data_IF_461760596347
#
_entry.id   IF_461760596347
#
_cell.length_a   1.000
_cell.length_b   1.000
_cell.length_c   1.000
_cell.angle_alpha   90.00
_cell.angle_beta   90.00
_cell.angle_gamma   90.00
#
_symmetry.space_group_name_H-M   'P 1'
#
loop_
_entity.id
_entity.type
_entity.pdbx_description
1 polymer ?
#
# COMPACT_ATOMS: atom_id res chain seq x y z
N UNK A 1 10.65 -19.18 30.94
CA UNK A 1 9.86 -19.94 30.20
C UNK A 1 10.38 -21.63 29.45
N UNK A 2 9.59 -22.49 29.47
CA UNK A 2 10.37 -24.01 28.99
C UNK A 2 10.68 -23.49 27.46
N UNK A 3 11.24 -24.97 26.95
CA UNK A 3 11.77 -24.66 25.67
C UNK A 3 10.20 -24.54 24.75
N UNK A 4 9.36 -25.36 25.14
CA UNK A 4 8.27 -25.26 24.55
C UNK A 4 7.64 -24.05 24.61
N UNK A 5 7.66 -22.72 25.31
CA UNK A 5 7.43 -21.93 25.61
C UNK A 5 8.01 -20.33 24.62
N UNK A 6 9.33 -20.89 24.46
CA UNK A 6 10.53 -20.06 23.20
C UNK A 6 10.33 -20.42 22.04
N UNK A 7 10.24 -21.56 21.63
CA UNK A 7 9.54 -22.08 20.27
C UNK A 7 8.21 -21.18 19.95
N UNK A 8 7.35 -21.52 20.78
CA UNK A 8 5.92 -21.17 20.83
C UNK A 8 6.58 -19.32 20.40
N UNK A 9 6.72 -18.76 21.57
CA UNK A 9 6.95 -16.85 21.43
C UNK A 9 7.65 -17.09 19.87
N UNK A 10 9.18 -17.86 19.43
CA UNK A 10 9.55 -17.57 18.53
C UNK A 10 8.63 -17.68 17.21
N UNK A 11 8.12 -19.05 16.67
CA UNK A 11 6.91 -18.75 15.81
C UNK A 11 5.93 -18.23 15.53
N UNK A 12 5.61 -17.46 17.00
CA UNK A 12 4.15 -16.54 16.95
C UNK A 12 5.10 -15.36 16.10
N UNK A 13 6.49 -15.41 16.75
CA UNK A 13 6.83 -13.47 16.26
C UNK A 13 7.37 -14.15 15.12
N UNK A 14 8.28 -14.68 14.03
CA UNK A 14 8.90 -14.92 13.20
C UNK A 14 8.05 -15.30 11.91
N UNK A 15 7.12 -16.26 12.09
CA UNK A 15 6.81 -17.65 10.89
C UNK A 15 4.81 -17.50 11.07
N UNK A 16 4.45 -16.21 11.65
CA UNK A 16 2.65 -16.29 10.68
C UNK A 16 2.84 -15.91 9.40
N UNK A 17 2.08 -14.51 9.66
CA UNK A 17 1.71 -13.73 8.69
C UNK A 17 2.79 -12.58 8.02
N UNK A 18 3.31 -12.22 9.07
CA UNK A 18 4.66 -11.49 8.64
C UNK A 18 6.22 -12.12 8.75
N UNK A 19 6.73 -12.27 8.02
CA UNK A 19 8.32 -12.54 7.66
C UNK A 19 9.21 -11.23 8.05
N UNK A 20 10.28 -11.35 8.29
CA UNK A 20 11.19 -9.91 8.75
C UNK A 20 12.53 -10.29 8.20
N UNK A 21 12.81 -9.81 7.37
CA UNK A 21 14.45 -9.77 7.28
C UNK A 21 15.35 -8.87 7.73
N UNK A 22 15.95 -8.62 8.61
CA UNK A 22 16.41 -7.71 9.18
C UNK A 22 17.95 -8.07 10.01
N UNK A 23 18.31 -9.24 9.91
CA UNK A 23 19.51 -9.63 10.20
C UNK A 23 21.21 -9.50 9.10
N UNK A 24 20.74 -8.87 8.10
CA UNK A 24 21.02 -8.57 7.28
C UNK A 24 22.07 -7.35 7.53
N UNK A 25 21.03 -6.83 8.75
CA UNK A 25 21.69 -5.07 9.05
C UNK A 25 23.02 -5.42 10.28
N UNK A 26 23.86 -4.87 9.57
CA UNK A 26 25.33 -4.82 10.65
C UNK A 26 24.86 -3.76 11.84
N UNK A 27 24.25 -3.09 11.69
CA UNK A 27 24.16 -2.12 12.89
C UNK A 27 23.24 -2.68 13.75
N UNK A 28 23.90 -2.97 15.50
CA UNK A 28 23.61 -3.76 17.05
C UNK A 28 22.32 -3.35 17.13
N UNK A 29 22.46 -1.80 17.18
CA UNK A 29 21.51 -0.62 18.02
C UNK A 29 19.88 -1.49 16.94
N UNK A 30 20.35 -1.32 15.90
CA UNK A 30 19.24 -1.33 15.44
C UNK A 30 18.21 -2.79 14.84
N UNK A 31 19.54 -3.59 15.03
CA UNK A 31 18.62 -5.76 15.26
C UNK A 31 18.36 -5.06 16.13
N UNK A 32 18.59 -5.26 17.88
CA UNK A 32 18.27 -4.90 18.90
C UNK A 32 17.10 -4.48 18.74
N UNK A 33 16.70 -3.05 18.58
CA UNK A 33 15.63 -2.64 18.94
C UNK A 33 14.15 -3.28 18.03
N UNK A 34 15.06 -3.35 16.67
CA UNK A 34 13.73 -4.19 16.18
C UNK A 34 13.26 -5.37 16.80
N UNK A 35 14.28 -6.80 17.39
CA UNK A 35 14.08 -7.68 17.95
C UNK A 35 12.85 -7.24 19.23
N UNK A 36 13.19 -6.23 19.74
CA UNK A 36 12.98 -5.74 20.93
C UNK A 36 10.79 -5.20 20.85
N UNK A 37 11.43 -4.61 19.80
CA UNK A 37 9.71 -4.13 19.14
C UNK A 37 8.97 -5.57 18.68
N UNK A 38 9.71 -6.43 17.46
CA UNK A 38 8.55 -7.37 17.31
C UNK A 38 8.30 -8.44 18.61
N UNK A 39 9.43 -8.86 19.43
CA UNK A 39 9.02 -10.10 20.55
C UNK A 39 8.45 -9.82 21.30
N UNK A 40 8.30 -8.56 22.13
CA UNK A 40 7.29 -7.73 23.12
C UNK A 40 5.92 -8.01 23.10
N UNK A 41 5.70 -7.63 21.28
CA UNK A 41 4.28 -8.61 21.29
C UNK A 41 3.70 -9.64 20.32
N UNK A 42 5.19 -9.93 20.61
CA UNK A 42 4.88 -11.49 19.21
C UNK A 42 4.56 -11.23 17.62
N UNK A 43 5.20 -10.06 17.13
CA UNK A 43 5.00 -9.35 15.74
C UNK A 43 3.27 -9.23 15.87
N UNK A 44 2.35 -8.54 16.91
CA UNK A 44 1.22 -8.72 16.65
C UNK A 44 0.11 -7.16 17.34
N UNK A 45 -0.34 -6.57 16.26
CA UNK A 45 -1.24 -5.42 16.83
C UNK A 45 -2.37 -5.72 17.95
N UNK A 46 -2.46 -5.33 19.23
CA UNK A 46 -3.63 -5.45 19.69
C UNK A 46 -4.44 -4.36 19.28
N UNK A 47 -5.66 -4.23 18.49
CA UNK A 47 -6.49 -3.12 18.01
C UNK A 47 -7.76 -3.26 19.10
N UNK A 48 -8.34 -2.08 19.14
CA UNK A 48 -9.67 -1.74 19.65
C UNK A 48 -10.64 -2.33 18.52
N UNK A 49 -11.76 -2.35 19.00
CA UNK A 49 -13.03 -2.89 18.26
C UNK A 49 -13.20 -1.89 16.94
N UNK A 50 -12.94 -0.14 17.58
CA UNK A 50 -12.98 0.79 16.71
C UNK A 50 -11.98 0.49 15.55
N UNK A 51 -10.75 0.15 15.84
CA UNK A 51 -9.62 -0.14 14.61
C UNK A 51 -9.83 -1.12 13.53
N UNK A 52 -10.38 -2.16 14.41
CA UNK A 52 -11.03 -3.38 12.89
C UNK A 52 -12.28 -2.91 12.71
N UNK A 53 -13.16 -2.25 12.89
CA UNK A 53 -14.39 -1.49 12.42
C UNK A 53 -13.71 -0.78 10.74
N UNK A 54 -12.99 -0.14 11.50
CA UNK A 54 -12.09 1.33 10.81
C UNK A 54 -11.26 0.34 9.40
N UNK A 55 -10.39 -1.03 9.32
CA UNK A 55 -10.17 -1.79 9.14
C UNK A 55 -11.19 -2.36 7.54
N UNK A 56 -12.08 -3.07 8.60
CA UNK A 56 -13.55 -3.38 7.63
C UNK A 56 -13.83 -2.61 6.73
N UNK A 57 -13.87 -1.03 6.86
CA UNK A 57 -14.74 -0.18 6.22
C UNK A 57 -14.10 0.00 4.80
N UNK A 58 -12.70 0.31 5.41
CA UNK A 58 -11.83 0.97 4.24
C UNK A 58 -11.20 0.01 3.33
N UNK A 59 -11.53 -1.67 3.73
CA UNK A 59 -11.46 -2.93 2.74
C UNK A 59 -12.72 -3.10 2.05
N UNK A 60 -14.26 -2.63 2.65
CA UNK A 60 -15.14 -2.30 2.40
C UNK A 60 -15.33 -1.41 0.70
N UNK A 61 -14.88 0.13 1.15
CA UNK A 61 -14.64 0.96 0.82
C UNK A 61 -14.33 0.31 -0.86
N UNK A 62 -12.42 -0.24 -0.93
CA UNK A 62 -11.71 -0.41 -1.58
C UNK A 62 -12.17 -1.46 -2.62
N UNK A 63 -12.96 -2.80 -2.08
CA UNK A 63 -13.97 -3.38 -3.11
C UNK A 63 -15.18 -3.31 -3.64
N UNK A 64 -15.90 -2.28 -2.83
CA UNK A 64 -17.01 -1.49 -3.75
C UNK A 64 -16.23 -0.45 -4.58
N UNK A 65 -15.52 0.07 -4.39
CA UNK A 65 -14.83 0.70 -5.77
C UNK A 65 -14.55 0.36 -6.85
N UNK A 66 -14.09 -0.68 -6.94
CA UNK A 66 -13.46 -2.47 -7.96
C UNK A 66 -15.03 -2.39 -8.44
N UNK A 67 -15.83 -3.16 -8.04
CA UNK A 67 -17.22 -3.89 -8.65
C UNK A 67 -18.17 -2.62 -9.00
N UNK A 68 -18.09 -1.75 -8.08
CA UNK A 68 -18.82 -0.62 -8.74
C UNK A 68 -18.45 -0.09 -9.98
N UNK A 69 -17.26 0.61 -10.52
CA UNK A 69 -16.34 1.28 -11.12
C UNK A 69 -16.74 -0.11 -12.33
N UNK A 70 -16.25 -1.71 -12.57
CA UNK A 70 -16.48 -2.99 -13.59
C UNK A 70 -17.34 -2.66 -14.01
N UNK A 71 -18.74 -2.43 -13.20
CA UNK A 71 -20.39 -2.69 -14.00
C UNK A 71 -20.40 -1.51 -14.53
N UNK A 72 -20.50 -0.18 -13.71
CA UNK A 72 -20.39 0.86 -14.16
C UNK A 72 -19.76 1.49 -15.69
N UNK A 73 -18.33 0.90 -15.83
CA UNK A 73 -18.11 1.25 -16.96
C UNK A 73 -17.16 0.01 -17.36
N UNK A 74 -17.78 -0.61 -18.20
CA UNK A 74 -17.84 -2.31 -18.71
C UNK A 74 -16.69 -1.88 -19.87
N UNK A 75 -15.35 -2.74 -19.83
CA UNK A 75 -14.59 -2.87 -20.49
C UNK A 75 -12.83 -1.73 -20.41
N UNK A 76 -13.85 -0.35 -19.30
CA UNK A 76 -12.78 0.24 -19.40
C UNK A 76 -11.28 0.03 -18.52
N UNK A 77 -10.07 0.35 -18.73
CA UNK A 77 -8.96 -0.09 -18.13
C UNK A 77 -8.81 0.54 -16.86
N UNK A 78 -8.64 0.21 -15.19
CA UNK A 78 -8.74 1.03 -14.67
C UNK A 78 -7.72 -0.01 -13.50
N UNK A 79 -6.87 -0.88 -13.92
CA UNK A 79 -5.99 -1.43 -13.31
C UNK A 79 -6.50 -1.77 -11.79
N UNK A 80 -7.31 -2.47 -11.81
CA UNK A 80 -8.10 -3.11 -9.99
C UNK A 80 -7.29 -3.48 -9.52
N UNK A 81 -7.39 -2.96 -8.04
CA UNK A 81 -6.92 -3.09 -6.41
C UNK A 81 -7.07 -4.60 -6.38
N UNK A 82 -8.53 -5.26 -7.22
CA UNK A 82 -8.80 -6.63 -6.64
C UNK A 82 -7.97 -7.59 -6.40
N UNK A 83 -8.00 -8.43 -4.82
CA UNK A 83 -6.82 -9.02 -4.58
C UNK A 83 -5.88 -8.53 -3.61
N UNK A 84 -5.91 -7.38 -3.55
CA UNK A 84 -4.67 -6.45 -3.21
C UNK A 84 -5.91 -5.49 -2.10
N UNK A 85 -6.59 -5.28 -1.76
CA UNK A 85 -7.52 -4.46 -0.94
C UNK A 85 -6.95 -3.58 0.49
N UNK A 86 -6.17 -4.72 0.80
CA UNK A 86 -5.13 -4.68 2.06
C UNK A 86 -4.37 -3.02 2.17
N UNK A 87 -3.89 -2.67 0.42
CA UNK A 87 -3.25 -1.60 0.75
C UNK A 87 -3.69 0.13 1.03
N UNK A 88 -5.37 -0.10 0.93
CA UNK A 88 -6.02 1.16 1.14
C UNK A 88 -6.16 0.98 3.15
N UNK A 89 -6.63 -0.09 3.83
CA UNK A 89 -6.30 0.12 5.15
C UNK A 89 -4.63 0.47 5.42
N UNK A 90 -3.89 -0.33 4.99
CA UNK A 90 -2.23 0.11 4.80
C UNK A 90 -1.61 1.65 4.91
N UNK A 91 -2.65 2.19 3.72
CA UNK A 91 -1.91 3.83 3.80
C UNK A 91 -2.69 4.41 4.91
N UNK A 92 -4.31 4.23 4.72
CA UNK A 92 -4.74 4.79 6.00
C UNK A 92 -4.25 4.57 7.50
N UNK A 93 -3.43 3.67 7.94
CA UNK A 93 -2.62 3.00 9.20
C UNK A 93 -1.43 4.08 8.85
N UNK A 94 -1.24 4.03 7.68
CA UNK A 94 -0.03 5.08 7.49
C UNK A 94 0.22 6.56 7.62
N UNK A 95 -0.72 7.05 7.44
CA UNK A 95 -1.69 8.32 7.61
C UNK A 95 -1.90 8.76 8.97
N UNK A 96 -2.71 7.82 9.41
CA UNK A 96 -3.09 7.98 10.78
C UNK A 96 -1.76 7.93 11.80
N UNK A 97 -0.95 7.42 11.91
CA UNK A 97 0.17 6.85 12.41
C UNK A 97 1.41 8.08 12.05
N UNK A 98 1.66 8.13 10.76
CA UNK A 98 2.84 9.10 10.41
C UNK A 98 2.07 10.80 11.16
N UNK A 99 0.73 10.98 11.05
CA UNK A 99 0.39 12.51 11.41
C UNK A 99 0.49 12.33 13.23
N UNK A 100 0.15 11.12 13.71
CA UNK A 100 0.49 11.11 15.23
C UNK A 100 2.02 11.13 15.80
N UNK A 101 2.82 10.95 14.99
CA UNK A 101 4.14 11.11 14.97
C UNK A 101 4.84 12.44 14.39
N UNK A 102 4.01 13.51 14.37
CA UNK A 102 4.01 14.81 14.14
C UNK A 102 4.94 14.91 12.67
N UNK A 103 4.46 14.20 11.52
CA UNK A 103 4.48 14.43 10.26
C UNK A 103 3.35 15.10 9.95
N UNK A 104 3.86 16.68 9.28
CA UNK A 104 2.39 17.47 8.67
C UNK A 104 2.07 17.12 6.74
N UNK A 105 3.14 16.53 5.91
CA UNK A 105 2.78 16.35 4.34
C UNK A 105 3.53 14.58 4.46
N UNK A 106 2.40 13.88 3.05
CA UNK A 106 2.73 12.95 2.91
C UNK A 106 3.16 13.00 1.35
N UNK A 107 4.53 12.80 0.86
CA UNK A 107 4.08 12.63 -0.31
C UNK A 107 4.63 11.44 -1.39
N UNK A 108 3.16 10.69 -1.78
CA UNK A 108 3.07 9.63 -2.43
C UNK A 108 3.37 9.52 -3.83
N UNK A 109 4.37 8.80 -4.51
CA UNK A 109 4.31 8.03 -5.65
C UNK A 109 4.23 6.48 -5.45
N UNK A 110 2.92 6.21 -6.38
CA UNK A 110 2.73 5.04 -7.20
C UNK A 110 2.15 4.49 -8.74
N UNK A 111 3.39 3.66 -9.28
CA UNK A 111 2.26 2.73 -10.42
C UNK A 111 1.19 2.70 -10.71
N UNK A 112 0.26 1.90 -11.39
CA UNK A 112 -1.08 1.76 -12.00
C UNK A 112 -1.93 1.06 -11.05
N UNK A 113 -1.56 0.03 -10.44
CA UNK A 113 -2.29 -0.53 -9.69
C UNK A 113 -2.76 -0.34 -8.70
N UNK A 114 -4.29 -0.23 -8.62
CA UNK A 114 -5.19 0.32 -7.76
C UNK A 114 -4.91 1.28 -7.32
N UNK A 115 -4.26 2.39 -8.40
CA UNK A 115 -4.49 3.81 -8.29
C UNK A 115 -5.48 4.92 -8.50
N UNK A 116 -6.35 4.35 -9.08
CA UNK A 116 -7.86 4.94 -8.80
C UNK A 116 -8.30 4.55 -7.70
N UNK A 117 -8.22 3.76 -7.12
CA UNK A 117 -8.48 3.10 -5.59
C UNK A 117 -7.55 3.96 -4.70
N UNK A 118 -7.02 4.42 -4.61
CA UNK A 118 -6.18 4.94 -3.70
C UNK A 118 -6.49 6.72 -4.17
N UNK A 119 -6.42 7.05 -5.28
CA UNK A 119 -7.51 8.15 -5.08
C UNK A 119 -8.63 8.58 -4.54
N UNK A 120 -9.50 7.35 -4.95
CA UNK A 120 -10.90 8.39 -4.12
C UNK A 120 -10.65 7.83 -2.30
N UNK A 121 -10.31 6.61 -2.31
CA UNK A 121 -10.43 5.95 -0.76
C UNK A 121 -8.95 6.33 0.21
N UNK A 122 -8.22 6.89 -0.21
CA UNK A 122 -7.16 7.48 0.57
C UNK A 122 -6.26 8.58 0.15
N UNK A 123 -7.43 9.87 -1.04
CA UNK A 123 -6.80 10.84 -1.27
C UNK A 123 -8.18 11.78 -0.95
N UNK A 124 -9.18 10.91 -1.52
CA UNK A 124 -10.21 11.85 -1.21
C UNK A 124 -10.30 12.50 -2.55
N UNK A 125 -9.81 12.06 -3.35
CA UNK A 125 -10.74 12.52 -4.69
C UNK A 125 -12.15 12.03 -5.00
N UNK A 126 -12.65 13.14 -5.51
CA UNK A 126 -14.44 13.26 -5.80
C UNK A 126 -14.16 11.72 -6.92
N UNK A 127 -14.99 11.11 -6.51
CA UNK A 127 -15.74 10.02 -7.83
C UNK A 127 -16.23 10.20 -8.54
N UNK A 128 -17.39 11.04 -8.38
CA UNK A 128 -17.80 12.25 -9.75
C UNK A 128 -16.78 12.37 -10.52
N UNK A 129 -15.82 13.13 -10.34
CA UNK A 129 -14.66 13.52 -11.10
C UNK A 129 -13.43 12.47 -11.55
N UNK A 130 -13.59 11.13 -10.68
CA UNK A 130 -12.99 10.23 -11.82
C UNK A 130 -14.06 9.21 -12.44
N UNK A 131 -15.37 9.36 -12.28
CA UNK A 131 -15.94 9.18 -13.20
C UNK A 131 -16.28 9.92 -14.59
N UNK A 132 -15.88 11.15 -14.41
CA UNK A 132 -16.01 12.58 -15.61
C UNK A 132 -14.91 12.14 -17.09
N UNK A 133 -13.51 10.92 -15.97
CA UNK A 133 -12.25 10.95 -16.68
C UNK A 133 -12.47 9.49 -17.36
N UNK A 134 -13.39 8.77 -17.21
CA UNK A 134 -14.32 7.33 -17.79
C UNK A 134 -14.82 7.97 -19.26
N UNK A 135 -15.64 9.21 -19.20
CA UNK A 135 -16.09 9.62 -20.42
C UNK A 135 -15.25 10.29 -21.55
N UNK A 136 -14.45 8.82 -22.82
CA UNK A 136 -13.61 9.74 -23.81
C UNK A 136 -14.21 11.09 -24.51
N UNK A 137 -15.40 11.56 -24.66
CA UNK A 137 -16.07 12.96 -25.22
C UNK A 137 -15.32 13.73 -24.49
N UNK A 138 -15.74 13.86 -23.19
CA UNK A 138 -15.26 14.99 -21.96
C UNK A 138 -13.90 14.94 -22.17
N UNK A 139 -13.29 14.41 -22.25
CA UNK A 139 -11.49 14.24 -22.17
C UNK A 139 -11.10 14.68 -23.60
N UNK A 140 -11.90 14.77 -24.67
CA UNK A 140 -11.68 15.12 -25.96
C UNK A 140 -11.79 16.59 -26.26
N UNK A 141 -12.82 17.12 -25.22
CA UNK A 141 -13.01 18.28 -25.39
C UNK A 141 -12.05 19.51 -24.82
N UNK A 142 -11.16 18.35 -23.94
CA UNK A 142 -9.85 19.99 -22.94
C UNK A 142 -9.44 20.67 -23.88
N UNK A 143 -8.65 21.91 -23.74
CA UNK A 143 -8.30 22.55 -24.75
C UNK A 143 -6.38 22.08 -24.35
N UNK A 144 -6.39 21.43 -23.34
CA UNK A 144 -4.61 21.28 -23.23
C UNK A 144 -4.90 19.63 -23.30
N UNK A 145 -3.47 18.83 -23.92
CA UNK A 145 -3.43 17.73 -24.00
C UNK A 145 -2.98 17.21 -22.53
N UNK A 146 -4.01 16.51 -22.22
CA UNK A 146 -4.07 15.53 -21.12
C UNK A 146 -2.89 13.81 -21.30
N UNK A 147 -3.44 13.33 -19.83
CA UNK A 147 -2.42 12.12 -19.90
C UNK A 147 -3.84 11.50 -19.23
N UNK A 148 -3.62 10.03 -19.45
CA UNK A 148 -4.57 8.78 -18.71
C UNK A 148 -4.72 8.88 -17.67
N UNK A 149 -5.99 8.70 -17.40
CA UNK A 149 -6.59 8.46 -15.89
C UNK A 149 -6.16 8.08 -14.62
N UNK A 150 -5.13 7.18 -14.85
CA UNK A 150 -4.62 6.21 -13.99
C UNK A 150 -2.91 6.88 -13.73
N UNK A 151 -2.65 8.18 -14.71
CA UNK A 151 -1.44 8.95 -14.51
C UNK A 151 -1.49 9.63 -13.45
N UNK A 152 -2.70 10.52 -13.47
CA UNK A 152 -3.43 11.63 -12.68
C UNK A 152 -2.87 11.78 -11.56
N UNK A 153 -2.18 12.85 -11.04
CA UNK A 153 -1.96 13.17 -9.62
C UNK A 153 -3.06 13.45 -8.50
N UNK A 154 -3.18 13.70 -7.34
CA UNK A 154 -4.03 14.52 -6.48
C UNK A 154 -3.40 15.19 -5.44
N UNK A 155 -3.87 15.83 -4.65
CA UNK A 155 -3.29 16.65 -3.35
C UNK A 155 -4.91 17.01 -2.91
N UNK A 156 -5.07 17.07 -1.65
CA UNK A 156 -5.56 17.26 -0.36
C UNK A 156 -4.91 17.26 1.12
N UNK A 157 -6.09 17.53 2.00
CA UNK A 157 -5.67 18.19 3.26
C UNK A 157 -6.92 17.04 3.92
N UNK A 158 -6.51 16.12 4.37
CA UNK A 158 -7.47 15.29 5.28
C UNK A 158 -7.10 15.35 7.03
N UNK A 159 -7.99 15.08 7.76
CA UNK A 159 -7.75 15.22 9.60
C UNK A 159 -8.17 13.74 9.44
N UNK A 160 -6.86 13.42 10.73
CA UNK A 160 -7.06 11.97 10.79
C UNK A 160 -8.38 12.44 11.95
N UNK A 161 -8.53 10.45 12.51
CA UNK A 161 -9.53 10.28 13.63
C UNK A 161 -8.81 10.91 14.58
N UNK A 162 -7.71 11.86 15.26
CA UNK A 162 -7.50 12.02 16.50
C UNK A 162 -7.30 13.60 16.31
N UNK A 163 -7.68 14.03 15.07
CA UNK A 163 -7.84 15.84 14.87
C UNK A 163 -6.50 15.96 14.29
N UNK A 164 -5.38 15.08 13.47
CA UNK A 164 -4.38 16.04 13.28
C UNK A 164 -4.23 16.44 11.69
N UNK A 165 -4.24 17.52 11.10
CA UNK A 165 -3.72 17.97 9.70
C UNK A 165 -2.95 17.54 8.84
N UNK A 166 -3.42 16.98 7.92
CA UNK A 166 -2.12 16.29 7.48
C UNK A 166 -2.49 16.40 5.63
N UNK A 167 -1.78 16.61 4.79
CA UNK A 167 -1.41 17.00 3.87
C UNK A 167 -0.87 15.86 2.85
N UNK A 168 -1.87 15.23 1.82
CA UNK A 168 -1.43 14.45 1.37
C UNK A 168 -1.15 14.99 -0.47
N UNK A 169 -0.35 14.57 -0.95
CA UNK A 169 -0.11 14.74 -2.29
C UNK A 169 0.88 13.42 -3.23
N UNK A 170 -0.56 12.82 -4.06
CA UNK A 170 0.12 11.94 -5.01
C UNK A 170 0.38 12.14 -6.57
N UNK A 171 1.82 12.06 -7.39
CA UNK A 171 2.39 12.19 -7.59
C UNK A 171 2.24 12.26 -9.30
N UNK A 172 2.22 13.20 -10.28
CA UNK A 172 1.39 12.30 -11.45
C UNK A 172 2.82 11.32 -11.91
N UNK A 173 2.65 10.87 -12.41
CA UNK A 173 3.40 9.29 -13.68
C UNK A 173 3.48 9.13 -14.40
N UNK A 174 4.48 9.00 -15.39
CA UNK A 174 4.52 8.33 -16.95
C UNK A 174 4.13 6.97 -16.58
N UNK A 175 3.79 6.22 -17.76
CA UNK A 175 3.69 5.02 -17.59
C UNK A 175 4.85 4.14 -17.30
N UNK A 176 6.18 4.49 -17.65
CA UNK A 176 7.60 4.23 -17.32
C UNK A 176 7.41 4.02 -15.71
N UNK A 177 7.64 2.74 -15.45
CA UNK A 177 7.30 2.10 -13.89
C UNK A 177 8.75 2.70 -12.78
N UNK A 178 8.92 2.67 -12.11
CA UNK A 178 9.56 3.06 -10.92
C UNK A 178 10.49 4.58 -11.07
N UNK A 179 10.00 5.33 -12.09
CA UNK A 179 10.94 6.55 -12.73
C UNK A 179 10.48 8.09 -11.49
N UNK A 180 8.71 7.40 -10.91
CA UNK A 180 8.29 8.27 -9.94
C UNK A 180 8.85 8.48 -8.58
N UNK A 181 9.76 7.35 -8.24
CA UNK A 181 10.22 7.18 -7.22
C UNK A 181 11.12 8.42 -6.98
N UNK A 182 12.25 8.44 -7.65
CA UNK A 182 13.57 9.63 -7.62
C UNK A 182 12.88 11.05 -7.65
N UNK A 183 11.40 11.11 -8.51
CA UNK A 183 10.92 12.34 -7.81
C UNK A 183 10.25 12.59 -7.07
N UNK A 184 9.39 11.36 -6.48
CA UNK A 184 9.15 11.89 -5.27
C UNK A 184 10.11 12.22 -3.93
N UNK A 185 11.12 11.82 -3.77
CA UNK A 185 12.34 12.08 -3.26
C UNK A 185 12.99 13.41 -3.24
N UNK A 186 12.88 13.86 -4.57
CA UNK A 186 13.21 15.20 -5.04
C UNK A 186 12.33 16.30 -4.30
N UNK A 187 10.76 15.96 -4.52
CA UNK A 187 9.79 16.52 -3.81
C UNK A 187 9.92 16.60 -2.86
N UNK A 188 10.27 15.74 -1.68
CA UNK A 188 10.34 15.69 -0.26
C UNK A 188 11.20 17.09 0.56
N UNK A 189 12.66 15.90 -0.50
CA UNK A 189 13.34 16.94 -0.20
C UNK A 189 13.31 18.56 -0.22
N UNK A 190 13.48 19.29 -1.55
CA UNK A 190 12.64 20.30 -2.02
C UNK A 190 11.53 20.75 -0.70
N UNK A 191 10.57 20.37 -0.45
CA UNK A 191 9.87 20.86 0.73
C UNK A 191 10.27 20.55 2.23
N UNK A 192 10.95 20.01 2.40
CA UNK A 192 12.16 20.25 3.81
C UNK A 192 13.06 21.27 3.68
N UNK A 193 13.30 21.68 2.69
CA UNK A 193 14.82 22.57 2.81
C UNK A 193 13.63 23.61 2.73
N UNK A 194 12.64 23.92 2.11
CA UNK A 194 11.99 24.85 2.32
C UNK A 194 11.11 25.11 3.79
N UNK A 195 10.49 24.36 3.86
CA UNK A 195 10.35 24.21 5.57
C UNK A 195 11.23 24.47 6.54
N UNK A 196 12.74 24.31 6.03
CA UNK A 196 13.79 24.39 7.41
C UNK A 196 13.86 23.03 8.08
N UNK A 197 13.03 21.67 7.54
CA UNK A 197 13.22 20.63 8.46
C UNK A 197 14.58 19.79 8.36
N UNK A 198 15.42 20.58 9.30
CA UNK A 198 16.57 19.78 8.77
C UNK A 198 17.17 18.78 9.57
N UNK A 199 16.29 18.07 10.12
CA UNK A 199 16.37 16.56 10.22
C UNK A 199 15.05 15.61 9.93
N UNK A 200 14.90 16.25 8.62
CA UNK A 200 13.69 15.52 7.92
C UNK A 200 12.45 14.64 8.14
N UNK A 201 12.26 15.22 9.27
CA UNK A 201 10.80 14.61 10.03
C UNK A 201 9.55 14.66 9.65
N UNK A 202 9.47 16.01 9.16
CA UNK A 202 7.76 16.77 8.66
C UNK A 202 7.06 16.31 7.99
N UNK A 203 8.21 16.23 6.73
CA UNK A 203 7.27 15.39 5.79
C UNK A 203 7.86 13.95 4.83
N UNK A 204 7.16 12.71 4.96
CA UNK A 204 7.33 11.44 4.68
C UNK A 204 6.83 11.09 3.27
N UNK A 205 8.03 10.79 2.69
CA UNK A 205 7.84 10.01 1.20
C UNK A 205 7.44 8.48 1.81
N UNK A 206 6.53 8.04 0.52
CA UNK A 206 6.14 7.01 0.48
C UNK A 206 5.88 6.59 -1.17
N UNK A 207 6.30 5.37 -1.32
CA UNK A 207 6.47 5.11 -2.75
C UNK A 207 5.90 3.73 -2.68
N UNK A 208 4.97 3.38 -3.80
CA UNK A 208 4.05 2.22 -3.83
C UNK A 208 4.72 1.55 -5.20
N UNK A 209 5.15 0.33 -5.31
CA UNK A 209 5.66 -0.73 -6.24
C UNK A 209 4.81 -1.60 -6.53
N UNK A 210 5.41 -2.37 -8.02
CA UNK A 210 4.95 -3.45 -8.24
C UNK A 210 6.24 -4.30 -8.06
N UNK A 211 6.19 -5.47 -7.27
CA UNK A 211 6.73 -6.84 -7.30
C UNK A 211 7.70 -7.09 -8.45
N UNK A 212 7.02 -7.12 -9.92
CA UNK A 212 8.36 -7.20 -11.01
C UNK A 212 8.83 -6.23 -11.18
N UNK A 213 8.62 -4.68 -11.23
CA UNK A 213 9.16 -3.42 -11.38
C UNK A 213 10.20 -3.14 -10.46
N UNK A 214 9.98 -3.33 -9.44
CA UNK A 214 10.44 -3.11 -7.95
C UNK A 214 12.24 -3.63 -8.29
N UNK A 215 12.14 -5.17 -8.87
CA UNK A 215 13.42 -5.89 -8.72
C UNK A 215 13.82 -5.36 -10.16
N UNK A 216 13.43 -5.34 -11.01
CA UNK A 216 13.51 -5.43 -12.70
C UNK A 216 13.86 -4.00 -13.07
N UNK A 217 13.84 -2.55 -12.32
CA UNK A 217 14.11 -1.73 -12.91
C UNK A 217 15.31 -0.90 -11.88
N UNK A 218 16.43 -0.41 -12.56
CA UNK A 218 17.32 -0.11 -12.12
C UNK A 218 17.70 1.22 -11.83
N UNK A 219 16.90 2.01 -11.56
CA UNK A 219 16.07 3.36 -11.08
C UNK A 219 15.63 2.90 -9.47
N UNK A 220 15.43 1.81 -9.88
CA UNK A 220 15.09 1.17 -7.74
C UNK A 220 16.39 1.42 -7.35
N UNK A 221 17.40 0.82 -7.88
CA UNK A 221 18.91 0.86 -7.09
C UNK A 221 19.26 1.93 -7.02
N UNK A 222 19.01 3.10 -8.35
CA UNK A 222 19.91 4.27 -8.23
C UNK A 222 19.28 4.97 -7.06
N UNK A 223 17.94 4.87 -7.04
CA UNK A 223 16.69 5.89 -5.95
C UNK A 223 17.19 5.32 -4.27
N UNK A 224 17.40 3.91 -3.81
CA UNK A 224 18.26 3.48 -2.76
C UNK A 224 19.64 3.86 -2.45
N UNK A 225 20.40 3.84 -3.29
CA UNK A 225 21.85 4.00 -3.59
C UNK A 225 21.51 5.96 -2.58
N UNK A 226 20.59 6.82 -3.41
CA UNK A 226 20.46 8.31 -2.60
C UNK A 226 19.91 8.59 -1.51
N UNK A 227 19.28 7.29 -0.94
CA UNK A 227 18.75 7.29 0.21
C UNK A 227 19.09 8.08 1.63
N UNK A 228 20.71 8.04 1.59
CA UNK A 228 21.29 8.13 3.08
C UNK A 228 22.46 9.30 2.78
N UNK A 229 22.20 10.04 1.08
CA UNK A 229 23.83 10.80 0.78
C UNK A 229 22.97 12.26 0.96
N UNK A 230 23.75 13.06 1.85
CA UNK A 230 23.54 14.35 2.47
C UNK A 230 22.93 15.13 0.97
N UNK A 231 23.22 15.22 0.10
CA UNK A 231 22.15 16.25 -0.77
C UNK A 231 20.96 15.36 -1.25
N UNK A 232 20.91 14.47 -0.80
CA UNK A 232 19.61 13.39 -1.53
C UNK A 232 18.56 13.20 -0.53
N UNK A 233 19.35 12.77 0.67
CA UNK A 233 18.52 11.98 1.84
C UNK A 233 17.16 12.79 2.08
N UNK A 234 16.72 11.93 2.83
CA UNK A 234 14.42 13.00 2.55
C UNK A 234 13.68 12.26 4.32
N UNK A 235 15.04 11.91 4.93
CA UNK A 235 14.71 10.84 6.35
C UNK A 235 14.35 9.92 6.60
N UNK A 236 14.46 8.79 4.89
CA UNK A 236 13.70 7.48 4.95
C UNK A 236 12.55 7.55 4.54
N UNK A 237 12.62 7.03 3.37
CA UNK A 237 11.30 6.30 2.63
C UNK A 237 10.28 4.89 3.11
N UNK A 238 8.99 4.90 2.81
CA UNK A 238 8.66 3.63 3.25
C UNK A 238 8.16 3.54 1.97
N UNK A 239 8.88 2.36 1.48
CA UNK A 239 8.34 1.36 0.50
C UNK A 239 7.40 0.63 0.49
N UNK A 240 6.34 0.93 0.00
CA UNK A 240 5.21 -0.89 -0.51
C UNK A 240 5.41 -1.10 -1.37
N UNK A 241 5.46 -2.57 -1.81
CA UNK A 241 5.21 -3.35 -2.48
C UNK A 241 4.04 -4.21 -2.75
N UNK A 242 3.20 -3.89 -3.98
CA UNK A 242 1.81 -4.45 -3.91
C UNK A 242 2.51 -5.83 -4.52
N UNK A 243 2.76 -6.53 -3.93
CA UNK A 243 3.81 -8.05 -4.56
C UNK A 243 2.43 -9.34 -4.81
N UNK A 244 2.02 -8.70 -6.31
CA UNK A 244 0.88 -9.49 -6.58
C UNK A 244 1.30 -10.84 -7.34
N UNK A 245 2.56 -11.66 -7.38
CA UNK A 245 3.37 -12.28 -7.74
C UNK A 245 3.22 -12.63 -9.08
N UNK A 246 2.95 -11.92 -10.23
CA UNK A 246 3.05 -11.35 -11.56
C UNK A 246 3.47 -10.11 -11.87
N UNK A 247 4.32 -10.04 -13.02
CA UNK A 247 4.49 -9.23 -13.95
C UNK A 247 3.70 -8.98 -15.36
N UNK A 248 2.59 -8.13 -15.58
CA UNK A 248 1.77 -8.79 -16.94
C UNK A 248 1.41 -10.19 -16.77
N UNK A 249 2.57 -10.82 -17.59
CA UNK A 249 2.33 -12.75 -17.93
C UNK A 249 3.38 -13.37 -17.27
N UNK A 250 4.59 -12.29 -16.96
CA UNK A 250 5.91 -12.95 -16.61
C UNK A 250 5.50 -13.48 -15.03
N UNK A 251 5.94 -15.25 -14.54
CA UNK A 251 5.64 -15.29 -13.25
C UNK A 251 7.33 -14.72 -12.55
N UNK A 252 7.39 -14.70 -10.85
CA UNK A 252 8.38 -14.32 -10.12
C UNK A 252 9.72 -14.97 -10.67
N UNK A 253 9.79 -16.63 -10.57
CA UNK A 253 10.88 -17.45 -11.13
C UNK A 253 11.44 -16.58 -12.35
N UNK A 254 10.74 -16.00 -13.50
CA UNK A 254 11.45 -15.61 -14.83
C UNK A 254 11.60 -14.04 -14.24
N UNK A 255 10.96 -13.48 -13.43
CA UNK A 255 11.13 -11.95 -13.47
C UNK A 255 12.53 -11.43 -12.28
N UNK A 256 13.18 -12.38 -11.85
CA UNK A 256 14.40 -12.12 -10.90
C UNK A 256 15.28 -13.09 -10.57
N UNK A 257 16.18 -12.70 -10.27
CA UNK A 257 17.70 -14.22 -9.63
C UNK A 257 17.89 -13.91 -8.12
N UNK A 258 16.81 -13.85 -7.73
CA UNK A 258 16.59 -14.31 -6.24
C UNK A 258 15.25 -14.16 -5.10
N UNK A 259 15.01 -14.42 -4.51
CA UNK A 259 13.66 -15.42 -3.28
C UNK A 259 13.06 -14.36 -3.65
N UNK A 260 13.38 -13.01 -3.11
CA UNK A 260 12.46 -12.03 -2.93
C UNK A 260 12.31 -10.69 -3.55
N UNK A 261 11.52 -10.26 -4.45
CA UNK A 261 11.11 -8.83 -5.00
C UNK A 261 12.23 -7.77 -4.23
N UNK A 262 11.90 -8.19 -3.53
CA UNK A 262 12.49 -6.80 -2.14
C UNK A 262 14.26 -7.24 -1.94
N UNK A 263 15.03 -8.11 -2.91
CA UNK A 263 16.65 -8.46 -2.65
C UNK A 263 17.17 -7.09 -2.80
N UNK A 264 16.44 -6.60 -3.57
CA UNK A 264 17.29 -5.01 -4.23
C UNK A 264 17.41 -4.33 -3.12
N UNK A 265 16.58 -4.13 -2.12
CA UNK A 265 16.72 -3.24 -0.80
C UNK A 265 18.01 -3.49 -0.13
N UNK A 266 18.08 -4.73 0.33
CA UNK A 266 19.39 -5.54 0.78
C UNK A 266 21.04 -4.51 0.39
N UNK A 267 20.65 -4.49 -1.24
CA UNK A 267 22.28 -3.31 -0.90
C UNK A 267 22.25 -2.80 -0.31
N UNK A 268 21.43 -2.07 0.54
CA UNK A 268 21.45 -1.52 1.87
C UNK A 268 21.09 -1.96 3.24
N UNK A 269 21.38 -1.60 4.66
CA UNK A 269 20.80 -2.55 5.63
C UNK A 269 19.33 -1.72 5.95
N UNK A 270 18.53 -1.93 4.80
CA UNK A 270 17.31 -1.63 4.83
C UNK A 270 16.16 -2.93 5.40
N UNK A 271 15.81 -2.59 6.56
CA UNK A 271 14.58 -3.82 7.14
C UNK A 271 13.54 -4.00 5.99
N UNK A 272 13.09 -5.30 6.12
CA UNK A 272 12.16 -5.76 5.19
C UNK A 272 11.01 -6.43 5.88
N UNK A 273 9.76 -6.17 5.42
CA UNK A 273 8.54 -6.83 6.14
C UNK A 273 7.87 -7.03 5.46
N UNK A 274 7.91 -8.84 5.46
CA UNK A 274 6.63 -9.22 4.43
C UNK A 274 6.06 -9.50 5.00
N UNK A 275 4.45 -9.17 4.43
CA UNK A 275 3.26 -9.67 5.04
C UNK A 275 2.17 -10.17 4.27
N UNK A 276 1.36 -11.34 4.95
CA UNK A 276 0.22 -11.74 3.88
C UNK A 276 -0.72 -10.48 3.81
N UNK A 277 -0.67 -9.90 2.41
CA UNK A 277 -1.83 -8.90 2.28
C UNK A 277 -3.53 -9.33 2.79
N UNK A 278 -3.50 -10.81 2.81
CA UNK A 278 -5.04 -11.31 3.13
C UNK A 278 -5.16 -11.50 4.74
N UNK A 279 -4.19 -10.80 4.91
CA UNK A 279 -3.86 -10.51 6.72
C UNK A 279 -4.06 -9.06 7.13
N UNK A 280 -5.05 -7.87 7.27
CA UNK A 280 -4.97 -6.53 7.39
C UNK A 280 -4.73 -6.38 8.74
N UNK A 281 -4.87 -7.27 9.88
CA UNK A 281 -4.15 -6.78 10.93
C UNK A 281 -2.90 -7.09 11.26
N UNK A 282 -2.37 -7.57 10.26
CA UNK A 282 -0.48 -8.09 10.26
C UNK A 282 -0.38 -6.93 9.20
N UNK A 283 -0.95 -6.47 8.04
CA UNK A 283 -0.42 -5.38 7.55
C UNK A 283 -0.27 -4.00 8.04
N UNK A 284 -1.51 -4.09 9.48
CA UNK A 284 -0.98 -2.91 10.09
C UNK A 284 -0.70 -2.80 10.89
N UNK A 285 -0.55 -3.93 11.41
CA UNK A 285 1.49 -4.23 12.37
C UNK A 285 2.48 -4.19 11.80
N UNK A 286 2.95 -4.17 10.41
CA UNK A 286 3.86 -4.44 9.32
C UNK A 286 3.98 -2.99 9.38
N UNK A 287 2.97 -1.64 8.71
CA UNK A 287 3.41 -0.59 8.76
C UNK A 287 3.49 0.04 9.90
N UNK A 288 2.59 -0.27 10.87
CA UNK A 288 3.19 0.38 12.38
C UNK A 288 4.62 0.67 12.71
N UNK A 289 4.97 -0.85 12.40
CA UNK A 289 6.94 -1.29 12.39
C UNK A 289 7.62 -0.47 11.85
N UNK A 290 7.00 -0.28 10.70
CA UNK A 290 7.45 0.54 9.38
C UNK A 290 7.96 2.30 10.05
N UNK A 291 6.65 2.66 10.24
CA UNK A 291 7.23 3.88 10.82
C UNK A 291 7.84 4.27 11.70
N UNK A 292 7.74 3.17 12.92
CA UNK A 292 8.31 3.32 14.05
C UNK A 292 9.67 3.33 13.41
N UNK A 293 10.26 2.24 12.59
CA UNK A 293 11.40 2.36 12.41
C UNK A 293 12.33 2.86 11.89
N UNK A 294 11.23 4.30 10.98
CA UNK A 294 11.50 5.26 9.68
C UNK A 294 11.91 5.90 11.30
N UNK A 295 10.73 6.32 11.81
CA UNK A 295 10.42 7.86 12.86
C UNK A 295 12.34 7.77 13.72
N UNK A 296 12.31 6.49 14.25
CA UNK A 296 13.69 6.23 14.98
C UNK A 296 15.28 6.39 14.39
N UNK A 297 15.15 5.41 13.15
CA UNK A 297 16.62 5.76 12.60
C UNK A 297 16.13 6.51 11.50
N UNK A 298 15.41 7.21 11.05
CA UNK A 298 15.48 8.20 9.44
C UNK A 298 15.71 7.41 8.21
N UNK A 299 15.80 6.34 8.28
CA UNK A 299 16.59 5.36 7.29
C UNK A 299 14.96 4.59 6.28
N UNK A 300 15.23 4.32 5.02
CA UNK A 300 14.03 3.56 4.20
C UNK A 300 13.96 2.43 4.86
N UNK A 301 12.78 1.33 4.65
CA UNK A 301 11.85 0.70 5.32
C UNK A 301 10.96 0.13 4.42
N UNK A 302 11.11 -1.10 3.53
CA UNK A 302 10.26 -2.15 2.98
C UNK A 302 9.41 -2.66 3.26
N UNK A 303 7.73 -2.95 3.09
CA UNK A 303 6.63 -3.88 3.34
C UNK A 303 6.93 -4.39 1.94
N UNK A 304 6.94 -5.85 1.92
CA UNK A 304 6.55 -6.90 0.66
C UNK A 304 5.55 -7.09 1.31
N UNK A 305 3.90 -6.04 0.88
CA UNK A 305 2.44 -7.15 0.99
C UNK A 305 2.28 -8.08 -0.37
N UNK A 306 2.88 -9.63 0.16
CA UNK A 306 2.07 -10.54 -0.68
C UNK A 306 -0.06 -10.68 -0.74
N UNK A 307 0.13 -10.39 -2.04
CA UNK A 307 -1.30 -10.64 -2.14
C UNK A 307 -1.49 -11.12 -3.88
N UNK A 308 -2.36 -11.12 -4.61
CA UNK A 308 -2.85 -11.76 -5.59
C UNK A 308 -3.18 -10.39 -6.52
N UNK A 309 -3.86 -11.03 -7.64
CA UNK A 309 -4.37 -9.79 -9.18
C UNK A 309 -5.60 -10.83 -9.16
N UNK A 310 -6.85 -10.40 -8.82
CA UNK A 310 -7.84 -11.05 -9.37
C UNK A 310 -8.62 -11.24 -10.75
N UNK A 311 -7.93 -10.09 -11.39
CA UNK A 311 -8.00 -10.60 -12.59
C UNK A 311 -7.11 -10.10 -13.82
N UNK A 312 -7.37 -9.95 -15.03
CA UNK A 312 -5.60 -9.92 -16.07
C UNK A 312 -5.11 -8.51 -15.22
N UNK A 313 -3.65 -8.15 -16.85
CA UNK A 313 -2.60 -7.41 -16.30
C UNK A 313 -3.85 -6.23 -16.44
N UNK A 314 -4.39 -6.13 -17.23
CA UNK A 314 -5.58 -5.15 -17.34
C UNK A 314 -7.15 -6.42 -17.43
N UNK A 315 -8.17 -4.94 -17.21
CA UNK A 315 -9.12 -5.95 -17.30
C UNK A 315 -10.28 -6.74 -18.49
N UNK A 316 -9.38 -6.45 -19.59
CA UNK A 316 -9.60 -7.12 -20.94
C UNK A 316 -8.67 -8.30 -21.22
N UNK A 317 -7.34 -8.46 -20.38
CA UNK A 317 -6.45 -9.55 -20.70
C UNK A 317 -7.20 -10.88 -20.28
N UNK A 318 -6.86 -11.54 -20.43
CA UNK A 318 -6.97 -13.26 -20.61
C UNK A 318 -6.03 -13.81 -19.46
N UNK A 319 -5.86 -14.26 -18.37
CA UNK A 319 -4.61 -13.96 -17.62
C UNK A 319 -4.28 -15.99 -17.74
N UNK A 320 -5.30 -16.86 -17.88
CA UNK A 320 -5.29 -18.23 -18.11
C UNK A 320 -4.42 -18.23 -19.00
N UNK A 321 -4.72 -17.93 -20.17
CA UNK A 321 -3.40 -18.57 -21.38
C UNK A 321 -1.69 -18.58 -20.67
N UNK A 322 -1.73 -18.08 -19.85
CA UNK A 322 -0.12 -17.81 -19.25
C UNK A 322 0.05 -18.33 -17.68
N UNK A 323 -0.81 -17.80 -17.20
CA UNK A 323 -1.08 -18.35 -15.69
C UNK A 323 -2.42 -19.19 -15.29
N UNK A 324 -2.69 -20.19 -15.79
CA UNK A 324 -3.72 -21.26 -15.46
C UNK A 324 -3.97 -21.46 -13.86
N UNK A 325 -2.87 -21.88 -13.62
CA UNK A 325 -3.28 -22.66 -12.42
C UNK A 325 -2.70 -21.90 -11.11
N UNK A 326 -2.07 -20.28 -11.55
CA UNK A 326 -2.42 -19.79 -10.07
C UNK A 326 -3.99 -19.13 -10.41
N UNK A 327 -4.49 -18.73 -11.56
CA UNK A 327 -5.85 -18.42 -11.50
C UNK A 327 -6.66 -19.42 -11.12
N UNK A 328 -6.62 -20.91 -11.12
CA UNK A 328 -7.34 -21.44 -10.68
C UNK A 328 -7.48 -21.60 -9.13
N UNK A 329 -6.25 -21.55 -8.66
CA UNK A 329 -6.44 -20.91 -7.25
C UNK A 329 -6.88 -19.49 -6.63
N UNK A 330 -6.76 -18.42 -7.91
CA UNK A 330 -7.35 -17.27 -7.30
C UNK A 330 -8.90 -17.32 -7.16
N UNK A 331 -9.52 -17.95 -8.61
CA UNK A 331 -11.13 -17.80 -9.03
C UNK A 331 -11.73 -18.38 -7.49
N UNK A 332 -11.12 -19.29 -6.45
CA UNK A 332 -11.47 -20.23 -5.63
C UNK A 332 -11.53 -19.19 -4.31
N UNK A 333 -10.57 -17.93 -4.26
CA UNK A 333 -10.50 -17.34 -3.19
C UNK A 333 -11.16 -16.08 -2.84
N UNK A 334 -11.84 -16.22 -1.63
CA UNK A 334 -12.59 -14.91 -1.09
C UNK A 334 -11.95 -13.43 -1.63
N UNK A 335 -12.94 -12.62 -1.17
CA UNK A 335 -11.96 -11.58 -1.63
C UNK A 335 -11.53 -11.32 0.48
N UNK A 336 -10.89 -10.49 0.20
CA UNK A 336 -9.72 -10.30 1.44
C UNK A 336 -11.19 -9.10 2.24
N UNK A 337 -11.95 -8.37 1.87
CA UNK A 337 -12.83 -8.09 3.03
C UNK A 337 -13.86 -9.22 3.37
N UNK A 338 -13.98 -10.15 2.41
CA UNK A 338 -15.43 -11.08 3.21
C UNK A 338 -14.35 -11.74 3.86
N UNK A 339 -13.06 -12.35 3.78
CA UNK A 339 -12.88 -12.88 4.89
C UNK A 339 -12.53 -12.54 6.04
N UNK A 340 -12.29 -11.11 5.73
CA UNK A 340 -11.89 -10.44 7.02
C UNK A 340 -13.14 -10.52 8.09
N UNK A 341 -14.45 -9.97 7.21
CA UNK A 341 -15.47 -9.75 8.07
C UNK A 341 -16.04 -11.40 8.70
N UNK A 342 -15.41 -12.60 7.89
CA UNK A 342 -16.30 -13.72 8.45
C UNK A 342 -14.95 -14.37 9.90
N UNK A 343 -14.05 -13.58 9.82
CA UNK A 343 -13.10 -13.84 10.85
C UNK A 343 -13.56 -12.87 11.99
N UNK A 344 -14.35 -11.53 11.53
CA UNK A 344 -14.91 -10.52 12.93
C UNK A 344 -15.97 -10.80 13.75
N UNK A 345 -16.53 -11.60 12.30
CA UNK A 345 -18.05 -12.26 13.14
C UNK A 345 -17.70 -13.39 13.61
N UNK A 346 -16.86 -14.03 13.83
CA UNK A 346 -16.26 -15.57 14.45
C UNK A 346 -16.02 -15.33 15.83
N UNK A 347 -15.18 -14.04 15.77
CA UNK A 347 -14.44 -13.30 16.85
C UNK A 347 -16.01 -12.67 18.18
N UNK A 348 -16.89 -12.81 17.42
CA UNK A 348 -18.03 -11.65 18.40
C UNK A 348 -17.34 -10.18 18.00
N UNK A 349 -16.54 -9.37 17.15
CA UNK A 349 -16.09 -8.33 17.13
C UNK A 349 -17.17 -7.01 16.33
N UNK A 350 -17.64 -7.75 15.01
CA UNK A 350 -19.28 -7.44 14.62
C UNK A 350 -20.09 -8.25 14.08
N UNK A 351 -21.49 -7.87 13.98
CA UNK A 351 -22.28 -8.35 13.59
C UNK A 351 -22.46 -8.77 11.85
N UNK A 352 -22.64 -9.79 11.48
CA UNK A 352 -22.92 -9.70 9.88
C UNK A 352 -23.89 -8.53 8.92
N UNK A 353 -24.87 -7.79 10.18
CA UNK A 353 -25.57 -7.00 9.64
C UNK A 353 -25.19 -5.44 9.49
N UNK A 354 -24.33 -5.02 10.56
CA UNK A 354 -23.05 -4.47 10.66
C UNK A 354 -22.38 -4.19 9.49
N UNK A 355 -22.01 -5.26 9.08
CA UNK A 355 -20.81 -5.62 7.74
C UNK A 355 -21.66 -5.20 6.81
N UNK A 356 -22.73 -5.80 6.47
CA UNK A 356 -23.86 -5.24 5.08
C UNK A 356 -23.44 -4.23 5.49
N UNK A 357 -24.44 -3.52 6.11
CA UNK A 357 -24.69 -1.85 6.25
C UNK A 357 -23.50 -1.16 6.12
N UNK A 358 -22.13 -1.00 5.82
CA UNK A 358 -21.06 -0.73 5.57
C UNK A 358 -20.72 -0.68 4.26
N UNK A 359 -21.19 -1.63 3.66
CA UNK A 359 -21.38 -1.94 2.23
C UNK A 359 -22.03 -1.17 1.27
N UNK A 360 -23.35 -1.31 2.43
CA UNK A 360 -24.35 -0.65 1.39
C UNK A 360 -24.28 1.20 1.66
N UNK A 361 -23.51 1.53 2.56
CA UNK A 361 -23.28 3.06 2.51
C UNK A 361 -22.10 3.37 1.58
N UNK A 362 -21.44 2.75 1.38
CA UNK A 362 -20.27 2.94 0.57
C UNK A 362 -20.66 2.85 -0.82
N UNK A 363 -21.63 1.67 -1.03
CA UNK A 363 -22.44 1.75 -3.02
C UNK A 363 -23.17 2.99 -2.97
N UNK A 364 -24.12 2.95 -1.91
CA UNK A 364 -25.27 4.16 -2.07
C UNK A 364 -24.19 5.43 -2.26
N UNK A 365 -23.11 5.76 -1.52
CA UNK A 365 -22.24 7.13 -2.00
C UNK A 365 -21.58 6.95 -3.01
N UNK A 366 -21.39 6.15 -3.57
CA UNK A 366 -20.99 5.72 -5.16
C UNK A 366 -22.19 6.01 -6.41
N UNK A 367 -23.42 5.30 -6.05
CA UNK A 367 -24.09 5.84 -6.65
C UNK A 367 -24.67 7.25 -6.80
N UNK A 368 -24.87 8.23 -6.06
CA UNK A 368 -25.09 9.47 -5.68
C UNK A 368 -23.76 9.83 -6.31
N UNK A 369 -22.53 9.89 -6.30
CA UNK A 369 -21.59 10.62 -7.00
C UNK A 369 -21.75 10.17 -8.38
N UNK A 370 -21.95 9.53 -8.97
CA UNK A 370 -22.75 8.80 -10.38
C UNK A 370 -23.67 9.54 -10.96
N UNK A 371 -24.60 9.39 -10.56
CA UNK A 371 -26.14 10.52 -10.51
C UNK A 371 -25.63 12.16 -10.71
N UNK A 372 -24.74 12.19 -10.40
CA UNK A 372 -23.79 13.75 -10.53
C UNK A 372 -23.37 14.11 -11.49
N UNK A 373 -22.05 13.16 -11.80
CA UNK A 373 -21.40 13.10 -13.10
C UNK A 373 -22.15 12.62 -14.48
#
# INVERSE_FOLDING_TARGET
MTLRQIVAKLSNTYTRSIGVQFMHIDNLQIKRWLQAKMEACENRIALSRADQVRILSKLTDAETWETFVHRAFLGARRFSLEGAESLIPLLDTAIEKAAAQGVGELVIGMAHRGRLNVMVNTLGKSAQRIFEEFDDKQVAQRRRPGDVKYHLGHSSDLLTSAGHRVHLSLCFNPSHLEFVGPVVSGRVRAKQDRAGDLERKQTLPIVVHGDAAFSGQGVVQEMLNMSELPGYRCGGTVHIIVNNQVGFTTPPELARSSPYATDVARLLEIPIFHVNGEDPEGVTQAISLALDFRAAFGRDVVIDMYCYRRLGHNEGDEPTFTQPVMYQWISKQPTVRAAYLENLVKLGGISRAEGEEISARSRARLEEQLARA
#
